data_IF_331547257536
#
_entry.id   IF_331547257536
#
_cell.length_a   1.000
_cell.length_b   1.000
_cell.length_c   1.000
_cell.angle_alpha   90.00
_cell.angle_beta   90.00
_cell.angle_gamma   90.00
#
_symmetry.space_group_name_H-M   'P 1'
#
loop_
_entity.id
_entity.type
_entity.pdbx_description
1 polymer ?
#
# COMPACT_ATOMS: atom_id res chain seq x y z
N UNK A 1 19.45 -7.31 7.83
CA UNK A 1 19.92 -6.65 8.52
C UNK A 1 18.96 -5.15 8.36
N UNK A 2 17.74 -5.12 9.18
CA UNK A 2 16.45 -4.57 8.84
C UNK A 2 17.33 -3.15 9.71
N UNK A 3 17.17 -2.18 8.61
CA UNK A 3 17.78 -0.84 9.79
C UNK A 3 17.00 0.12 9.98
N UNK A 4 15.38 -0.84 9.92
CA UNK A 4 14.10 0.21 10.37
C UNK A 4 13.28 -1.17 10.67
N UNK A 5 12.58 -1.36 11.44
CA UNK A 5 12.16 -2.31 12.22
C UNK A 5 10.48 -2.08 11.37
N UNK A 6 10.07 -3.50 11.21
CA UNK A 6 8.85 -3.54 10.43
C UNK A 6 7.28 -2.98 10.91
N UNK A 7 7.16 -3.23 12.07
CA UNK A 7 6.17 -2.03 13.04
C UNK A 7 6.23 -0.48 12.77
N UNK A 8 7.75 -0.07 12.55
CA UNK A 8 8.25 1.53 12.12
C UNK A 8 7.70 1.82 10.95
N UNK A 9 8.15 1.12 10.32
CA UNK A 9 7.91 0.72 8.32
C UNK A 9 6.04 0.96 8.69
N UNK A 10 5.11 0.35 9.44
CA UNK A 10 3.60 0.07 9.17
C UNK A 10 3.23 1.41 10.16
N UNK A 11 4.04 1.97 11.28
CA UNK A 11 3.40 3.35 11.60
C UNK A 11 3.39 4.14 10.35
N UNK A 12 4.67 4.62 9.83
CA UNK A 12 4.94 5.59 8.86
C UNK A 12 3.94 5.27 7.76
N UNK A 13 3.63 3.72 7.22
CA UNK A 13 2.85 3.92 6.11
C UNK A 13 1.27 4.16 6.51
N UNK A 14 0.91 4.03 7.67
CA UNK A 14 -0.86 3.91 8.03
C UNK A 14 -0.90 5.70 8.61
N UNK A 15 0.54 6.59 8.93
CA UNK A 15 0.41 7.79 9.02
C UNK A 15 0.06 8.51 7.72
N UNK A 16 0.87 7.76 6.34
CA UNK A 16 0.71 8.13 5.05
C UNK A 16 -0.36 8.49 4.63
N UNK A 17 -1.07 6.90 4.68
CA UNK A 17 -2.26 6.76 4.82
C UNK A 17 -3.54 8.18 4.95
N UNK A 18 -3.48 8.19 6.62
CA UNK A 18 -4.00 9.40 6.93
C UNK A 18 -4.03 10.50 6.61
N UNK A 19 -2.78 10.97 6.39
CA UNK A 19 -2.23 12.22 5.54
C UNK A 19 -2.90 12.26 3.90
N UNK A 20 -2.59 11.05 3.07
CA UNK A 20 -3.33 11.18 2.01
C UNK A 20 -4.74 11.19 1.80
N UNK A 21 -5.29 10.43 2.65
CA UNK A 21 -6.99 10.90 2.80
C UNK A 21 -7.46 12.20 3.56
N UNK A 22 -6.59 13.04 4.11
CA UNK A 22 -6.73 14.57 4.42
C UNK A 22 -6.47 14.91 2.74
N UNK A 23 -5.11 15.03 2.36
CA UNK A 23 -5.14 15.05 0.81
C UNK A 23 -6.42 15.50 -0.11
N UNK A 24 -6.59 14.18 -0.47
CA UNK A 24 -7.89 13.86 -1.03
C UNK A 24 -9.13 14.62 -1.01
N UNK A 25 -9.59 14.83 0.58
CA UNK A 25 -10.58 15.64 0.91
C UNK A 25 -10.28 16.83 0.62
N UNK A 26 -9.33 17.72 0.85
CA UNK A 26 -9.14 19.07 0.64
C UNK A 26 -9.07 19.35 -0.95
N UNK A 27 -7.68 18.51 -1.70
CA UNK A 27 -7.57 19.34 -3.10
C UNK A 27 -6.91 17.72 -3.70
N UNK A 28 -7.95 16.86 -4.17
CA UNK A 28 -7.30 15.50 -5.02
C UNK A 28 -6.08 16.16 -5.81
N UNK A 29 -6.52 17.19 -6.42
CA UNK A 29 -5.67 17.71 -7.59
C UNK A 29 -4.15 17.48 -7.42
N UNK A 30 -3.89 18.13 -6.28
CA UNK A 30 -1.97 17.62 -5.63
C UNK A 30 -1.61 16.39 -5.19
N UNK A 31 -2.98 15.17 -5.77
CA UNK A 31 -2.16 13.89 -5.53
C UNK A 31 -1.82 13.62 -6.95
N UNK A 32 -2.70 14.37 -8.19
CA UNK A 32 -2.68 14.04 -9.53
C UNK A 32 -1.71 14.62 -9.91
N UNK A 33 -1.05 15.47 -9.42
CA UNK A 33 -0.31 16.62 -10.16
C UNK A 33 0.86 16.42 -9.61
N UNK A 34 1.09 15.03 -8.87
CA UNK A 34 2.93 14.80 -8.23
C UNK A 34 3.51 14.04 -9.40
N UNK A 35 5.19 14.44 -9.09
CA UNK A 35 5.97 14.03 -10.09
C UNK A 35 5.94 12.18 -10.41
N UNK A 36 6.08 12.22 -9.28
CA UNK A 36 5.92 10.83 -9.29
C UNK A 36 4.62 9.79 -9.95
N UNK A 37 3.67 10.53 -9.92
CA UNK A 37 2.35 10.07 -10.65
C UNK A 37 2.54 10.59 -12.29
N UNK A 38 3.08 11.63 -12.36
CA UNK A 38 3.41 12.07 -13.86
C UNK A 38 4.56 10.87 -14.20
N UNK A 39 5.54 10.57 -14.16
CA UNK A 39 6.66 9.70 -14.18
C UNK A 39 6.26 7.96 -14.53
N UNK A 40 5.62 7.43 -13.50
CA UNK A 40 5.25 6.64 -13.96
C UNK A 40 4.12 6.34 -14.78
N UNK A 41 2.74 7.25 -14.50
CA UNK A 41 1.95 7.18 -16.03
C UNK A 41 2.58 7.22 -17.34
N UNK A 42 3.12 8.02 -17.41
CA UNK A 42 4.39 8.20 -19.07
C UNK A 42 5.25 6.72 -19.12
N UNK A 43 6.00 6.59 -18.18
CA UNK A 43 6.86 4.95 -18.32
C UNK A 43 5.45 4.03 -18.71
N UNK A 44 3.91 3.80 -18.25
CA UNK A 44 3.85 3.06 -18.58
C UNK A 44 2.08 2.93 -19.72
N UNK A 45 2.38 4.59 -20.45
CA UNK A 45 1.52 5.06 -21.31
C UNK A 45 0.52 4.95 -20.45
N UNK A 46 -0.11 5.48 -19.46
CA UNK A 46 -1.23 5.65 -18.82
C UNK A 46 -1.78 7.02 -19.32
N UNK A 47 -3.46 7.40 -19.16
CA UNK A 47 -3.62 8.02 -19.54
C UNK A 47 -3.93 8.69 -17.70
N UNK A 48 -3.37 10.24 -17.99
CA UNK A 48 -3.42 11.18 -16.92
C UNK A 48 -4.69 11.54 -16.57
N UNK A 49 -4.73 11.33 -14.81
CA UNK A 49 -5.75 11.77 -14.05
C UNK A 49 -6.28 13.12 -14.26
N UNK A 50 -5.97 13.68 -14.63
CA UNK A 50 -5.99 15.18 -13.90
C UNK A 50 -7.25 15.93 -14.43
N UNK A 51 -8.14 15.59 -15.23
CA UNK A 51 -9.78 15.97 -15.29
C UNK A 51 -10.91 15.61 -14.02
N UNK A 52 -10.16 13.84 -13.63
CA UNK A 52 -11.13 13.41 -12.82
C UNK A 52 -10.58 13.80 -11.56
N UNK A 53 -9.58 14.15 -10.71
CA UNK A 53 -9.15 14.56 -9.84
C UNK A 53 -8.78 16.23 -9.69
N UNK A 54 -9.55 16.93 -10.59
CA UNK A 54 -9.69 18.28 -10.58
C UNK A 54 -10.26 19.13 -9.67
N UNK A 55 -11.72 18.34 -9.17
CA UNK A 55 -12.22 19.15 -7.92
C UNK A 55 -12.84 17.45 -7.04
N UNK A 56 -13.24 17.82 -5.98
CA UNK A 56 -13.53 17.14 -4.76
C UNK A 56 -14.73 16.59 -5.49
N UNK A 57 -14.76 15.51 -5.47
CA UNK A 57 -16.02 14.27 -5.62
C UNK A 57 -16.29 13.29 -4.89
N UNK A 58 -17.72 12.70 -4.88
CA UNK A 58 -17.72 11.56 -3.88
C UNK A 58 -17.07 10.35 -3.94
N UNK A 59 -16.32 10.53 -4.84
CA UNK A 59 -15.46 9.06 -5.13
C UNK A 59 -14.33 9.03 -4.78
N UNK A 60 -13.52 10.63 -4.94
CA UNK A 60 -12.37 10.55 -3.81
C UNK A 60 -12.89 11.31 -2.38
N UNK A 61 -13.85 11.51 -2.03
CA UNK A 61 -14.42 11.65 -0.77
C UNK A 61 -14.86 10.30 0.22
N UNK A 62 -15.03 9.12 -0.80
CA UNK A 62 -14.98 7.84 -0.26
C UNK A 62 -13.95 7.15 0.06
N UNK A 63 -13.24 7.21 -0.95
CA UNK A 63 -11.92 6.56 -0.98
C UNK A 63 -10.89 7.51 -0.05
N UNK A 64 -11.42 8.86 0.62
CA UNK A 64 -10.38 9.48 1.57
C UNK A 64 -10.83 8.67 2.94
N UNK A 65 -11.92 8.26 3.20
CA UNK A 65 -12.70 7.60 3.94
C UNK A 65 -11.94 6.24 4.43
N UNK A 66 -11.90 5.36 3.23
CA UNK A 66 -11.59 4.24 3.10
C UNK A 66 -10.11 3.86 3.93
N UNK A 67 -9.25 4.95 2.64
CA UNK A 67 -7.88 5.05 3.19
C UNK A 67 -7.74 5.93 4.89
N UNK A 68 -8.28 6.45 5.33
CA UNK A 68 -8.37 7.01 6.72
C UNK A 68 -8.45 5.95 7.32
N UNK A 69 -10.09 5.06 7.82
CA UNK A 69 -10.04 3.69 8.32
C UNK A 69 -9.25 3.13 8.21
N UNK A 70 -8.41 2.61 7.14
CA UNK A 70 -7.27 1.85 6.81
C UNK A 70 -6.00 1.79 7.68
N UNK A 71 -5.54 3.52 7.79
CA UNK A 71 -4.77 3.70 8.53
C UNK A 71 -4.90 3.61 9.97
N UNK A 72 -6.34 3.67 10.43
CA UNK A 72 -6.71 3.98 11.95
C UNK A 72 -6.48 2.23 12.43
N UNK A 73 -6.93 1.74 11.18
CA UNK A 73 -6.71 0.18 11.61
C UNK A 73 -5.45 -0.62 11.77
N UNK A 74 -4.60 -0.38 10.65
CA UNK A 74 -3.06 -0.66 10.58
C UNK A 74 -2.23 0.11 12.00
N UNK A 75 -2.72 1.41 12.13
CA UNK A 75 -2.29 1.58 13.70
C UNK A 75 -2.81 1.12 15.17
N UNK A 76 -3.85 0.36 14.56
CA UNK A 76 -4.35 0.00 15.98
C UNK A 76 -3.82 -1.44 16.07
N UNK A 77 -3.68 -2.71 15.07
CA UNK A 77 -2.79 -3.48 14.91
C UNK A 77 -1.98 -3.22 15.27
N UNK A 78 -0.94 -2.39 15.13
CA UNK A 78 0.52 -2.18 15.76
C UNK A 78 0.84 -1.62 17.38
N UNK A 79 -0.31 -1.52 17.57
CA UNK A 79 -0.79 -1.13 19.32
C UNK A 79 -0.68 -2.66 19.87
N UNK A 80 -0.67 -3.14 19.34
CA UNK A 80 -1.34 -5.01 20.23
C UNK A 80 0.20 -5.60 20.26
N UNK A 81 0.31 -6.07 21.90
CA UNK A 81 1.54 -6.98 22.41
C UNK A 81 2.55 -8.04 20.98
N UNK A 82 3.66 -7.34 21.30
CA UNK A 82 4.78 -8.18 20.45
C UNK A 82 4.30 -9.15 19.76
N UNK A 83 4.23 -10.17 20.50
CA UNK A 83 3.87 -11.63 20.26
C UNK A 83 2.60 -11.80 19.33
N UNK A 84 1.29 -11.12 19.64
CA UNK A 84 0.65 -11.24 18.91
C UNK A 84 0.49 -10.29 17.28
N UNK A 85 1.22 -9.10 17.31
CA UNK A 85 1.43 -8.46 16.28
C UNK A 85 2.54 -8.97 15.30
N UNK A 86 3.14 -9.77 15.51
CA UNK A 86 4.00 -10.92 14.84
C UNK A 86 3.17 -11.99 13.79
N UNK A 87 2.63 -12.24 14.75
CA UNK A 87 1.79 -13.64 13.97
C UNK A 87 0.69 -12.88 13.33
N UNK A 88 0.17 -11.63 13.60
CA UNK A 88 -1.13 -10.85 12.82
C UNK A 88 -0.30 -10.75 11.42
N UNK A 89 0.65 -9.94 11.66
CA UNK A 89 1.40 -9.47 10.67
C UNK A 89 2.36 -10.09 9.53
N UNK A 90 2.48 -11.50 9.86
CA UNK A 90 3.03 -12.83 9.27
C UNK A 90 1.84 -13.01 8.29
N UNK A 91 1.02 -12.93 8.57
CA UNK A 91 -0.60 -13.80 7.80
C UNK A 91 -0.78 -12.44 6.67
N UNK A 92 -0.96 -11.39 7.52
CA UNK A 92 -2.05 -10.09 6.50
C UNK A 92 -1.03 -9.61 5.60
N UNK A 93 0.25 -9.30 6.02
CA UNK A 93 1.46 -8.47 4.73
C UNK A 93 1.36 -9.52 3.60
N UNK A 94 1.22 -10.90 3.60
CA UNK A 94 1.03 -11.79 2.31
C UNK A 94 0.36 -11.39 1.53
N UNK A 95 -1.25 -11.73 2.47
CA UNK A 95 -2.48 -11.31 1.65
C UNK A 95 -2.49 -10.00 1.46
N UNK A 96 -2.27 -8.79 1.71
CA UNK A 96 -2.39 -7.83 1.33
C UNK A 96 -1.24 -7.36 0.07
N UNK A 97 -0.19 -8.10 0.11
CA UNK A 97 0.60 -8.05 -1.23
C UNK A 97 0.00 -8.75 -2.02
N UNK A 98 -0.63 -10.02 -1.71
CA UNK A 98 -0.80 -10.69 -3.23
C UNK A 98 -2.58 -9.77 -3.97
N UNK A 99 -3.39 -9.29 -2.89
CA UNK A 99 -4.25 -8.32 -3.26
C UNK A 99 -3.70 -7.00 -4.16
N UNK A 100 -2.89 -6.46 -3.50
CA UNK A 100 -2.02 -5.31 -4.27
C UNK A 100 -1.71 -5.82 -5.67
N UNK A 101 -1.02 -6.75 -5.93
CA UNK A 101 -0.40 -7.02 -7.18
C UNK A 101 -1.31 -7.93 -8.02
N UNK A 102 -2.44 -8.19 -7.41
CA UNK A 102 -3.91 -8.55 -7.98
C UNK A 102 -4.32 -7.48 -8.60
N UNK A 103 -4.42 -6.05 -7.76
CA UNK A 103 -4.74 -4.59 -8.54
C UNK A 103 -4.58 -4.10 -9.36
N UNK A 104 -2.61 -4.17 -9.30
CA UNK A 104 -1.78 -3.63 -10.02
C UNK A 104 -1.99 -4.37 -11.68
N UNK A 105 -2.01 -5.76 -11.51
CA UNK A 105 -1.81 -6.46 -12.19
C UNK A 105 -3.50 -6.25 -13.49
N UNK A 106 -4.17 -6.16 -12.74
CA UNK A 106 -5.60 -5.88 -13.16
C UNK A 106 -5.56 -4.43 -14.10
N UNK A 107 -5.48 -3.83 -13.28
CA UNK A 107 -5.08 -1.87 -13.85
C UNK A 107 -4.28 -1.62 -15.17
N UNK A 108 -3.22 -2.85 -14.86
CA UNK A 108 -2.25 -3.02 -16.13
C UNK A 108 -2.83 -3.68 -17.21
N UNK A 109 -3.65 -4.64 -17.00
CA UNK A 109 -4.39 -5.42 -18.04
C UNK A 109 -5.43 -5.11 -19.29
N UNK A 110 -6.15 -3.95 -17.76
CA UNK A 110 -6.98 -3.04 -18.23
C UNK A 110 -6.72 -1.82 -19.20
N UNK A 111 -5.32 -1.96 -19.30
CA UNK A 111 -4.70 -0.58 -20.21
C UNK A 111 -5.87 -1.00 -21.76
N UNK A 112 -6.46 0.01 -22.23
CA UNK A 112 -7.31 -0.26 -24.09
C UNK A 112 -5.50 -0.16 -24.76
N UNK A 113 -5.79 -1.77 -25.30
CA UNK A 113 -5.11 -2.14 -26.54
C UNK A 113 -5.57 -1.33 -27.70
N UNK A 114 -6.54 -0.60 -28.19
CA UNK A 114 -7.19 0.31 -28.82
C UNK A 114 -8.56 0.80 -28.31
N UNK A 115 -9.18 1.48 -29.42
CA UNK A 115 -10.28 2.63 -29.38
C UNK A 115 -11.42 2.07 -29.20
N UNK A 116 -11.62 0.98 -28.35
CA UNK A 116 -12.92 -0.16 -28.02
C UNK A 116 -13.75 1.06 -27.24
N UNK A 117 -14.48 1.80 -27.48
CA UNK A 117 -15.99 2.17 -27.24
C UNK A 117 -16.80 0.93 -26.09
N UNK A 118 -16.26 0.31 -25.95
CA UNK A 118 -16.76 -0.44 -24.40
C UNK A 118 -16.76 0.14 -23.28
N UNK A 119 -17.76 0.50 -22.79
CA UNK A 119 -17.96 0.75 -21.29
C UNK A 119 -17.82 -0.57 -20.38
N UNK A 120 -16.59 -0.69 -20.24
CA UNK A 120 -16.46 -1.77 -19.13
C UNK A 120 -16.42 -0.83 -17.93
N UNK A 121 -16.55 -1.85 -16.68
CA UNK A 121 -16.53 -1.92 -15.82
C UNK A 121 -14.93 -1.58 -15.75
N UNK A 122 -14.66 -0.38 -14.74
CA UNK A 122 -13.21 0.35 -14.58
C UNK A 122 -12.53 1.23 -15.28
N UNK A 123 -13.26 1.93 -15.93
CA UNK A 123 -13.12 2.69 -17.08
C UNK A 123 -12.51 4.14 -15.94
N UNK A 124 -13.15 4.00 -15.28
CA UNK A 124 -12.17 5.28 -13.89
C UNK A 124 -11.09 4.63 -13.09
N UNK A 125 -10.95 3.26 -13.20
CA UNK A 125 -9.55 2.65 -12.71
C UNK A 125 -8.65 2.59 -13.74
N UNK A 126 -8.97 3.14 -14.83
CA UNK A 126 -7.68 3.11 -15.79
C UNK A 126 -7.14 4.65 -15.87
N UNK A 127 -6.78 4.88 -14.69
CA UNK A 127 -5.92 6.37 -14.26
C UNK A 127 -4.46 5.96 -13.83
N UNK A 128 -3.35 6.72 -14.11
CA UNK A 128 -2.08 6.98 -13.51
C UNK A 128 -2.24 6.82 -12.16
N UNK A 129 -2.77 8.16 -11.30
CA UNK A 129 -2.60 7.95 -10.16
C UNK A 129 -3.12 6.54 -9.36
N UNK A 130 -4.09 5.81 -9.88
CA UNK A 130 -4.45 4.66 -9.28
C UNK A 130 -3.45 3.60 -9.62
N UNK A 131 -3.06 3.19 -10.29
CA UNK A 131 -1.81 2.60 -11.09
C UNK A 131 -0.64 2.77 -10.01
N UNK A 132 -0.36 4.06 -9.47
CA UNK A 132 1.21 4.76 -8.97
C UNK A 132 1.19 4.51 -7.64
N UNK A 133 -0.30 4.73 -7.35
CA UNK A 133 -0.88 4.33 -5.19
C UNK A 133 -0.50 2.77 -5.48
N UNK A 134 -1.48 1.96 -6.28
CA UNK A 134 -0.76 0.52 -5.95
C UNK A 134 0.29 0.29 -5.92
N UNK A 135 1.34 0.58 -7.46
CA UNK A 135 2.41 0.35 -7.45
C UNK A 135 3.31 0.61 -5.92
N UNK A 136 3.28 1.88 -5.79
CA UNK A 136 4.31 2.37 -4.56
C UNK A 136 3.64 1.55 -3.13
N UNK A 137 2.44 1.58 -3.04
CA UNK A 137 1.26 0.31 -2.00
C UNK A 137 2.35 -0.92 -1.94
N UNK A 138 2.18 -1.28 -3.42
CA UNK A 138 2.93 -2.79 -3.35
C UNK A 138 4.32 -2.64 -3.10
N UNK A 139 5.42 -1.72 -3.34
CA UNK A 139 6.86 -1.65 -3.13
C UNK A 139 7.09 -1.56 -1.41
N UNK A 140 5.93 -0.53 -0.84
CA UNK A 140 6.10 -0.29 0.42
C UNK A 140 5.51 -2.01 1.18
N UNK A 141 4.69 -2.09 0.63
CA UNK A 141 4.24 -4.00 1.27
C UNK A 141 5.05 -4.92 1.17
N UNK A 142 6.44 -4.81 -0.01
CA UNK A 142 6.76 -5.54 0.03
C UNK A 142 8.21 -5.31 0.86
N UNK A 143 8.45 -4.08 1.12
CA UNK A 143 9.58 -3.83 1.96
C UNK A 143 9.28 -4.36 3.61
N UNK A 144 7.76 -4.28 3.97
CA UNK A 144 7.65 -4.61 4.73
C UNK A 144 7.90 -5.86 5.29
N UNK A 145 7.35 -6.99 4.36
CA UNK A 145 7.42 -8.16 4.29
C UNK A 145 8.74 -8.45 4.62
N UNK A 146 9.59 -7.48 3.47
CA UNK A 146 11.04 -8.44 3.80
C UNK A 146 11.30 -8.02 4.88
N UNK A 147 11.57 -6.91 6.10
CA UNK A 147 11.77 -6.42 7.35
C UNK A 147 11.14 -7.46 7.91
N UNK A 148 9.81 -7.84 8.23
CA UNK A 148 9.10 -8.67 8.89
C UNK A 148 9.61 -10.11 8.84
N UNK A 149 10.14 -10.65 7.96
CA UNK A 149 10.72 -12.13 7.07
C UNK A 149 11.79 -12.30 8.51
N UNK A 150 12.98 -10.96 8.02
CA UNK A 150 14.14 -10.85 8.62
C UNK A 150 13.89 -11.02 10.29
N UNK A 151 12.98 -10.46 10.64
CA UNK A 151 13.28 -9.79 12.16
C UNK A 151 12.49 -11.28 12.70
N UNK A 152 11.34 -12.35 12.22
CA UNK A 152 11.12 -13.28 12.44
C UNK A 152 12.37 -14.25 12.30
N UNK A 153 13.13 -14.30 11.69
CA UNK A 153 14.18 -15.51 11.56
C UNK A 153 15.36 -15.18 12.63
N UNK A 154 15.35 -13.76 12.94
CA UNK A 154 15.96 -13.26 13.92
C UNK A 154 15.72 -14.28 15.36
N UNK A 155 14.15 -13.95 15.88
CA UNK A 155 13.70 -14.71 16.84
C UNK A 155 13.64 -16.42 17.17
N UNK A 156 13.86 -16.78 15.99
CA UNK A 156 13.93 -18.50 16.16
C UNK A 156 15.34 -18.72 16.19
N UNK A 157 16.35 -17.91 15.96
CA UNK A 157 17.60 -18.49 16.19
C UNK A 157 18.11 -18.09 17.99
N UNK A 158 17.76 -16.87 18.04
CA UNK A 158 17.99 -16.57 19.46
C UNK A 158 17.21 -17.56 20.15
N UNK A 159 16.03 -17.84 19.93
CA UNK A 159 15.82 -19.33 20.72
C UNK A 159 15.48 -20.46 21.03
N UNK A 160 16.11 -20.94 19.96
CA UNK A 160 17.61 -22.09 19.52
C UNK A 160 18.66 -21.89 20.57
N UNK A 161 19.26 -20.65 20.59
CA UNK A 161 20.69 -20.43 21.36
C UNK A 161 20.24 -20.38 22.98
N UNK A 162 18.99 -19.72 23.13
CA UNK A 162 18.69 -19.77 24.71
C UNK A 162 18.57 -21.18 25.44
N UNK A 163 18.04 -21.99 24.65
CA UNK A 163 17.54 -23.31 24.82
C UNK A 163 18.83 -24.07 24.65
N UNK A 164 19.83 -24.57 24.43
CA UNK A 164 21.02 -24.69 24.04
C UNK A 164 21.50 -24.30 25.92
N UNK A 165 22.14 -23.32 25.99
CA UNK A 165 22.02 -22.86 27.20
C UNK A 165 21.58 -23.45 28.67
N UNK A 166 20.09 -23.75 28.85
CA UNK A 166 19.13 -23.81 29.88
C UNK A 166 19.42 -25.43 29.84
N UNK A 167 20.01 -26.19 29.12
CA UNK A 167 20.39 -27.88 28.97
C UNK A 167 21.44 -28.29 29.86
N UNK A 168 22.32 -27.21 29.87
CA UNK A 168 24.08 -27.15 30.58
C UNK A 168 23.75 -27.14 31.98
#
# INVERSE_FOLDING_TARGET
>A
MALISSFTLIRVVSVFHIFLAFVLLQNPQKVADHDLVFFLGEATHMPHATSAFSKPSHASAFLAVILAFLGVVDLSAVSMPTVLAMQYWAVQVPVRLAFLFGLTALTYMMKPLGDSKTRAFGQDLKNSVVFTWAFTELLLWYWIYSANREERKMLVVQRGSDGETAAT
#
